data_IF_044822644169
#
_entry.id   IF_044822644169
#
_cell.length_a   1.000
_cell.length_b   1.000
_cell.length_c   1.000
_cell.angle_alpha   90.00
_cell.angle_beta   90.00
_cell.angle_gamma   90.00
#
_symmetry.space_group_name_H-M   'P 1'
#
loop_
_entity.id
_entity.type
_entity.pdbx_description
1 polymer ?
#
# COMPACT_ATOMS: atom_id res chain seq x y z
N UNK A 1 -16.88 -4.07 -11.56
CA UNK A 1 -17.50 -3.00 -10.06
C UNK A 1 -19.15 -2.35 -10.79
N UNK A 2 -19.60 -2.39 -9.68
CA UNK A 2 -21.36 -1.89 -9.86
C UNK A 2 -21.15 -0.65 -10.57
N UNK A 3 -22.36 -0.38 -11.48
CA UNK A 3 -22.49 0.39 -12.21
C UNK A 3 -22.72 1.96 -11.52
N UNK A 4 -23.94 1.40 -10.44
CA UNK A 4 -24.18 2.58 -9.21
C UNK A 4 -23.23 3.09 -9.18
N UNK A 5 -22.23 2.62 -8.33
CA UNK A 5 -20.99 3.23 -7.75
C UNK A 5 -20.18 4.08 -8.77
N UNK A 6 -19.84 3.21 -9.78
CA UNK A 6 -19.30 3.97 -10.66
C UNK A 6 -19.92 5.86 -11.24
N UNK A 7 -21.18 5.36 -11.35
CA UNK A 7 -22.08 6.80 -11.63
C UNK A 7 -21.75 7.74 -10.40
N UNK A 8 -21.79 7.26 -9.07
CA UNK A 8 -21.46 7.99 -7.83
C UNK A 8 -20.16 8.74 -7.47
N UNK A 9 -19.21 7.70 -7.89
CA UNK A 9 -18.41 8.26 -8.01
C UNK A 9 -17.32 9.46 -9.15
N UNK A 10 -18.60 9.33 -10.76
CA UNK A 10 -18.21 10.02 -11.64
C UNK A 10 -18.95 11.40 -11.19
N UNK A 11 -20.42 11.24 -10.72
CA UNK A 11 -20.79 12.37 -10.25
C UNK A 11 -20.09 13.40 -9.00
N UNK A 12 -18.86 12.80 -8.55
CA UNK A 12 -18.05 13.63 -7.19
C UNK A 12 -17.05 14.05 -8.30
N UNK A 13 -17.00 13.68 -9.67
CA UNK A 13 -15.33 14.27 -9.94
C UNK A 13 -15.65 15.29 -10.86
N UNK A 14 -14.98 16.31 -10.21
CA UNK A 14 -15.21 17.98 -10.53
C UNK A 14 -14.59 18.30 -11.26
N UNK A 15 -14.23 19.18 -12.61
CA UNK A 15 -13.46 19.85 -13.36
C UNK A 15 -12.60 20.24 -13.26
N UNK A 16 -11.92 20.24 -11.84
CA UNK A 16 -11.02 20.77 -10.82
C UNK A 16 -10.51 19.25 -10.40
N UNK A 17 -10.88 18.17 -10.53
CA UNK A 17 -10.39 17.15 -10.17
C UNK A 17 -8.99 16.92 -10.83
N UNK A 18 -7.45 16.69 -10.32
CA UNK A 18 -6.93 16.89 -11.24
C UNK A 18 -5.83 14.85 -11.25
N UNK A 19 -5.92 14.76 -9.47
CA UNK A 19 -4.90 13.60 -9.29
C UNK A 19 -6.03 12.85 -8.41
N UNK A 20 -6.04 11.15 -8.77
CA UNK A 20 -6.50 10.20 -7.70
C UNK A 20 -5.12 9.20 -7.22
N UNK A 21 -4.95 9.41 -5.60
CA UNK A 21 -3.87 9.25 -5.15
C UNK A 21 -4.42 7.60 -4.39
N UNK A 22 -3.63 6.90 -4.66
CA UNK A 22 -3.90 5.52 -4.06
C UNK A 22 -3.02 4.71 -2.84
N UNK A 23 -3.14 4.11 -1.91
CA UNK A 23 -2.49 3.37 -1.20
C UNK A 23 -2.93 2.41 -2.06
N UNK A 24 -1.85 1.69 -1.76
CA UNK A 24 -1.50 -0.10 -2.24
C UNK A 24 -1.85 -1.21 -1.91
N UNK A 25 -1.50 -1.29 -0.38
CA UNK A 25 -1.58 -2.46 0.64
C UNK A 25 -2.67 -2.68 1.05
N UNK A 26 -3.64 -3.54 0.88
CA UNK A 26 -5.08 -3.44 1.27
C UNK A 26 -6.06 -3.20 -0.10
N UNK A 27 -5.65 -2.03 -0.70
CA UNK A 27 -5.95 -1.31 -1.24
C UNK A 27 -6.38 -1.68 -2.91
N UNK A 28 -5.08 -1.46 -3.30
CA UNK A 28 -4.98 -1.71 -5.04
C UNK A 28 -4.93 -3.68 -4.86
N UNK A 29 -3.97 -4.21 -3.88
CA UNK A 29 -3.86 -5.31 -3.69
C UNK A 29 -4.20 -5.74 -1.88
N UNK A 30 -4.72 -7.07 -2.21
CA UNK A 30 -4.32 -7.82 -0.91
C UNK A 30 -3.57 -8.44 -0.44
N UNK A 31 -2.15 -7.54 -0.17
CA UNK A 31 -1.30 -7.39 0.41
C UNK A 31 -1.43 -6.86 1.61
N UNK A 32 0.27 -6.88 2.23
CA UNK A 32 0.37 -6.19 3.54
C UNK A 32 1.76 -6.58 3.33
N UNK A 33 2.43 -5.66 4.25
CA UNK A 33 4.43 -5.69 4.55
C UNK A 33 4.85 -6.87 4.77
N UNK A 34 4.17 -7.99 5.26
CA UNK A 34 4.45 -9.63 5.35
C UNK A 34 4.33 -10.26 3.88
N UNK A 35 3.91 -9.53 3.16
CA UNK A 35 3.25 -10.69 2.04
C UNK A 35 4.79 -11.09 0.97
N UNK A 36 5.55 -9.86 0.83
CA UNK A 36 7.14 -9.71 0.31
C UNK A 36 8.05 -10.29 1.17
N UNK A 37 7.90 -9.88 2.45
CA UNK A 37 8.94 -10.67 3.17
C UNK A 37 8.59 -12.07 3.33
N UNK A 38 7.43 -12.82 3.44
CA UNK A 38 7.28 -14.18 3.67
C UNK A 38 7.72 -14.66 1.78
N UNK A 39 7.85 -14.16 0.81
CA UNK A 39 7.89 -14.87 -0.29
C UNK A 39 9.51 -14.54 -0.58
N UNK A 40 9.74 -13.69 0.02
CA UNK A 40 11.24 -13.77 0.01
C UNK A 40 12.47 -14.45 0.69
N UNK A 41 11.69 -15.01 2.21
CA UNK A 41 11.94 -15.79 2.51
C UNK A 41 11.82 -17.60 2.41
N UNK A 42 10.96 -17.70 1.46
CA UNK A 42 10.45 -18.93 0.59
C UNK A 42 11.68 -19.02 -0.39
N UNK A 43 12.16 -17.71 -0.93
CA UNK A 43 12.83 -17.86 -2.16
C UNK A 43 14.72 -17.83 -1.75
N UNK A 44 14.61 -17.48 -0.53
CA UNK A 44 16.14 -17.92 0.38
C UNK A 44 16.46 -19.17 1.15
N UNK A 45 15.19 -19.69 1.53
CA UNK A 45 14.96 -20.75 2.06
C UNK A 45 15.16 -22.14 0.67
N UNK A 46 16.54 -22.62 0.51
CA UNK A 46 15.97 -23.47 -0.62
C UNK A 46 15.17 -25.09 -0.42
N UNK A 47 15.47 -25.62 1.20
CA UNK A 47 14.90 -26.38 1.37
C UNK A 47 13.47 -26.09 1.97
N UNK A 48 12.20 -26.68 1.38
CA UNK A 48 11.37 -26.51 1.90
C UNK A 48 10.19 -26.96 2.48
N UNK A 49 11.13 -28.50 3.64
CA UNK A 49 10.93 -28.52 4.79
C UNK A 49 11.53 -27.59 6.25
N UNK A 50 12.45 -27.00 5.38
CA UNK A 50 12.89 -25.93 6.52
C UNK A 50 12.46 -24.96 6.28
N UNK A 51 12.17 -24.45 5.03
CA UNK A 51 10.99 -23.04 5.30
C UNK A 51 9.69 -23.41 5.79
N UNK A 52 9.02 -24.37 5.48
CA UNK A 52 8.06 -24.74 6.63
C UNK A 52 7.95 -24.42 7.95
N UNK A 53 8.73 -25.42 8.35
CA UNK A 53 9.55 -25.11 10.17
C UNK A 53 9.83 -23.38 10.35
N UNK A 54 10.23 -22.99 9.70
CA UNK A 54 10.30 -21.81 9.83
C UNK A 54 8.94 -20.95 9.70
N UNK A 55 8.73 -21.06 9.18
CA UNK A 55 7.46 -20.36 8.65
C UNK A 55 5.96 -20.50 9.39
N UNK A 56 6.01 -22.12 10.30
CA UNK A 56 5.81 -22.24 11.65
C UNK A 56 5.99 -21.62 12.87
N UNK A 57 7.33 -21.40 13.10
CA UNK A 57 7.97 -20.55 14.06
C UNK A 57 7.65 -18.95 13.96
N UNK A 58 8.02 -18.63 12.77
CA UNK A 58 7.18 -17.39 12.66
C UNK A 58 6.11 -16.72 12.88
N UNK A 59 5.04 -17.45 12.41
CA UNK A 59 3.64 -17.35 12.45
C UNK A 59 3.27 -17.41 13.78
N UNK A 60 3.78 -18.71 14.86
CA UNK A 60 3.37 -18.62 16.33
C UNK A 60 3.80 -17.80 17.26
N UNK A 61 5.05 -17.17 16.61
CA UNK A 61 5.96 -16.33 17.90
C UNK A 61 6.18 -15.01 17.49
N UNK A 62 6.06 -14.60 16.07
CA UNK A 62 6.06 -13.14 15.68
C UNK A 62 4.84 -12.57 15.50
N UNK A 63 3.95 -13.10 14.72
CA UNK A 63 2.75 -12.51 13.92
C UNK A 63 2.16 -11.99 15.25
N UNK A 64 1.91 -12.68 16.25
CA UNK A 64 1.35 -11.92 17.73
C UNK A 64 1.45 -10.92 18.46
N UNK A 65 3.17 -10.90 18.21
CA UNK A 65 4.28 -9.89 19.00
C UNK A 65 3.88 -9.03 18.05
N UNK A 66 4.34 -8.83 16.69
CA UNK A 66 3.53 -7.76 15.09
C UNK A 66 2.78 -7.06 15.67
N UNK A 67 1.59 -7.64 16.00
CA UNK A 67 0.19 -7.46 16.02
C UNK A 67 0.41 -6.35 17.24
N UNK A 68 0.48 -7.04 18.61
CA UNK A 68 0.70 -6.26 19.38
C UNK A 68 1.71 -5.03 19.51
N UNK A 69 2.44 -5.34 18.82
CA UNK A 69 3.03 -3.28 18.67
C UNK A 69 2.48 -2.83 17.67
N UNK A 70 1.69 -3.30 16.49
CA UNK A 70 1.23 -2.31 15.69
C UNK A 70 -0.26 -2.16 16.34
N UNK A 71 -0.79 -3.02 17.50
CA UNK A 71 -1.72 -1.95 18.05
C UNK A 71 -1.26 -0.63 18.90
N UNK A 72 -0.41 -0.82 19.19
CA UNK A 72 0.49 0.70 20.47
C UNK A 72 0.50 1.47 19.30
N UNK A 73 1.81 0.96 18.45
CA UNK A 73 2.10 2.09 17.58
C UNK A 73 2.88 1.26 16.07
N UNK A 74 2.13 1.49 14.98
CA UNK A 74 2.19 1.23 13.70
C UNK A 74 3.67 2.05 13.38
N UNK A 75 4.35 2.71 13.64
CA UNK A 75 5.11 3.31 13.37
C UNK A 75 6.63 2.37 14.01
N UNK A 76 6.53 2.14 14.74
CA UNK A 76 7.41 1.31 15.92
C UNK A 76 7.02 0.01 14.81
N UNK A 77 6.49 -0.76 14.73
CA UNK A 77 6.33 -2.28 13.48
C UNK A 77 6.74 -2.19 12.49
N UNK A 78 6.61 -1.30 12.11
CA UNK A 78 6.77 -0.71 10.20
C UNK A 78 8.68 -0.66 10.54
N UNK A 79 9.11 0.28 11.69
CA UNK A 79 10.47 -0.06 11.65
C UNK A 79 11.29 -1.04 12.23
N UNK A 80 10.62 -1.86 12.87
CA UNK A 80 11.05 -3.42 13.90
C UNK A 80 10.76 -4.12 12.20
N UNK A 81 9.84 -4.04 11.46
CA UNK A 81 9.79 -5.36 10.39
C UNK A 81 10.56 -4.69 9.30
N UNK A 82 11.07 -3.71 9.17
CA UNK A 82 11.96 -3.51 7.98
C UNK A 82 13.16 -3.75 8.38
N UNK A 83 13.49 -3.86 9.98
CA UNK A 83 14.83 -4.01 9.81
C UNK A 83 14.91 -5.46 9.79
N UNK A 84 14.24 -6.38 9.70
CA UNK A 84 14.01 -8.32 9.03
C UNK A 84 15.08 -7.92 7.81
N UNK A 85 14.56 -6.66 7.03
CA UNK A 85 14.86 -7.00 5.48
C UNK A 85 16.55 -7.20 5.47
N UNK A 86 17.33 -6.74 6.54
CA UNK A 86 18.63 -6.49 6.52
C UNK A 86 19.43 -7.47 6.51
N UNK A 87 18.28 -9.30 6.76
CA UNK A 87 18.90 -10.25 6.15
C UNK A 87 19.20 -10.50 4.72
N UNK A 88 18.74 -9.71 3.94
CA UNK A 88 19.24 -9.77 2.88
C UNK A 88 19.86 -8.78 1.85
N UNK A 89 20.62 -9.27 1.17
CA UNK A 89 21.44 -8.03 0.08
C UNK A 89 20.11 -7.43 -0.47
N UNK A 90 21.00 -5.90 -1.50
CA UNK A 90 20.07 -5.34 -1.91
C UNK A 90 19.79 -5.68 -2.93
N UNK A 91 20.51 -6.70 -3.85
CA UNK A 91 20.47 -7.70 -5.11
C UNK A 91 19.68 -8.52 -5.08
N UNK A 92 19.13 -9.07 -3.55
CA UNK A 92 18.57 -10.51 -3.34
C UNK A 92 17.25 -10.11 -3.46
N UNK A 93 16.67 -8.61 -2.74
CA UNK A 93 15.53 -7.86 -2.75
C UNK A 93 15.01 -7.28 -3.66
N UNK A 94 15.99 -6.79 -4.92
CA UNK A 94 15.46 -6.50 -5.61
C UNK A 94 15.22 -7.47 -7.03
N UNK A 95 15.90 -8.56 -6.62
CA UNK A 95 15.54 -9.71 -7.57
C UNK A 95 14.18 -10.21 -7.36
N UNK A 96 13.64 -10.85 -5.79
CA UNK A 96 12.71 -10.98 -5.39
C UNK A 96 11.55 -10.18 -5.12
N UNK A 97 11.88 -8.68 -5.12
CA UNK A 97 10.13 -7.77 -5.68
C UNK A 97 9.57 -8.44 -6.90
N UNK A 98 10.79 -8.49 -7.97
CA UNK A 98 10.13 -8.47 -9.35
C UNK A 98 9.53 -10.04 -8.91
N UNK A 99 10.09 -10.54 -9.19
CA UNK A 99 9.34 -12.42 -9.15
C UNK A 99 8.26 -12.02 -7.81
N UNK A 100 8.16 -11.83 -6.60
CA UNK A 100 6.90 -11.24 -5.82
C UNK A 100 5.94 -10.92 -7.03
N UNK A 101 5.93 -10.00 -7.40
CA UNK A 101 4.98 -9.07 -8.22
C UNK A 101 4.27 -10.23 -9.18
N UNK A 102 5.43 -10.98 -9.83
CA UNK A 102 5.17 -11.31 -11.10
C UNK A 102 4.10 -12.81 -10.86
N UNK A 103 4.69 -13.48 -9.70
CA UNK A 103 4.31 -14.80 -9.54
C UNK A 103 3.21 -15.26 -8.22
N UNK A 104 3.33 -13.90 -7.49
CA UNK A 104 1.75 -13.89 -6.15
C UNK A 104 1.02 -12.58 -5.91
N UNK A 105 1.76 -11.19 -6.53
CA UNK A 105 0.69 -9.86 -6.39
C UNK A 105 0.32 -9.59 -7.21
N UNK A 106 0.66 -9.97 -8.56
CA UNK A 106 -0.79 -9.64 -9.38
C UNK A 106 -2.59 -10.54 -9.56
N UNK A 107 -2.09 -11.97 -8.75
CA UNK A 107 -3.35 -12.80 -8.23
C UNK A 107 -4.20 -12.36 -7.41
N UNK A 108 -3.54 -11.17 -6.78
CA UNK A 108 -3.62 -10.51 -5.18
C UNK A 108 -4.77 -8.89 -5.90
N UNK A 109 -4.45 -8.73 -6.89
CA UNK A 109 -5.10 -7.33 -7.08
C UNK A 109 -6.86 -7.58 -6.76
N UNK A 110 -7.18 -6.25 -6.48
CA UNK A 110 -8.57 -6.13 -6.01
C UNK A 110 -9.23 -5.44 -7.48
N UNK A 111 -10.29 -6.28 -8.16
CA UNK A 111 -10.85 -5.51 -9.14
C UNK A 111 -11.16 -4.57 -9.18
N UNK A 112 -11.61 -4.10 -8.08
CA UNK A 112 -12.75 -3.22 -8.00
C UNK A 112 -12.25 -1.92 -7.78
N UNK A 113 -10.39 -1.96 -7.24
CA UNK A 113 -9.74 -1.07 -7.49
C UNK A 113 -9.17 -0.94 -8.80
N UNK A 114 -8.74 -1.86 -9.37
CA UNK A 114 -8.07 -1.60 -10.83
C UNK A 114 -9.39 -1.34 -11.72
N UNK A 115 -10.63 -1.36 -11.56
CA UNK A 115 -11.66 -0.40 -12.30
C UNK A 115 -11.67 0.95 -12.47
N UNK A 116 -11.31 1.29 -10.71
CA UNK A 116 -11.31 2.59 -10.49
C UNK A 116 -9.99 3.52 -10.97
N UNK A 117 -9.02 2.96 -10.95
CA UNK A 117 -7.66 3.14 -11.87
C UNK A 117 -7.63 3.54 -13.15
N UNK A 118 -8.53 2.33 -14.33
CA UNK A 118 -8.76 2.72 -14.96
C UNK A 118 -9.53 3.57 -15.51
N UNK A 119 -10.57 3.68 -14.81
CA UNK A 119 -12.46 5.05 -15.47
C UNK A 119 -11.45 6.01 -14.59
N UNK A 120 -10.44 6.71 -13.49
CA UNK A 120 -9.87 7.73 -13.40
C UNK A 120 -9.05 8.00 -14.85
N UNK A 121 -8.45 6.97 -15.23
CA UNK A 121 -7.52 7.63 -16.36
C UNK A 121 -7.71 7.92 -18.09
N UNK A 122 -9.06 6.97 -18.00
CA UNK A 122 -9.86 7.34 -18.76
C UNK A 122 -10.25 9.04 -18.99
N UNK A 123 -10.46 9.26 -17.79
CA UNK A 123 -10.91 10.68 -17.72
C UNK A 123 -10.19 11.61 -17.71
N UNK A 124 -8.39 11.11 -18.08
CA UNK A 124 -7.66 12.59 -17.91
C UNK A 124 -7.37 12.86 -16.23
N UNK A 125 -7.53 12.03 -15.56
CA UNK A 125 -7.10 11.89 -14.60
C UNK A 125 -5.51 11.33 -13.86
N UNK A 126 -4.80 11.93 -13.43
CA UNK A 126 -3.42 11.53 -12.62
C UNK A 126 -3.17 10.49 -11.88
N UNK A 127 -3.41 9.45 -11.94
CA UNK A 127 -3.41 8.60 -10.96
C UNK A 127 -2.12 8.37 -10.27
N UNK A 128 -1.66 8.43 -8.63
CA UNK A 128 -0.47 8.35 -8.07
C UNK A 128 -0.82 7.37 -7.71
N UNK A 129 0.71 6.69 -7.03
CA UNK A 129 0.72 5.69 -5.82
C UNK A 129 1.60 6.02 -4.72
N UNK A 130 0.63 5.80 -3.73
CA UNK A 130 1.36 6.29 -2.29
C UNK A 130 1.37 5.50 -1.20
N UNK A 131 2.66 4.79 -0.64
CA UNK A 131 2.45 3.88 0.11
C UNK A 131 3.31 4.21 0.99
N UNK A 132 3.88 3.17 2.01
CA UNK A 132 4.83 3.32 3.36
C UNK A 132 5.95 1.63 2.79
N UNK A 133 5.41 1.16 1.38
CA UNK A 133 5.80 -0.05 1.07
C UNK A 133 7.42 0.45 0.85
N UNK A 134 7.90 -0.82 0.09
CA UNK A 134 9.68 -0.25 -0.37
C UNK A 134 9.38 -0.02 -1.96
N UNK A 135 10.86 0.93 -2.10
CA UNK A 135 10.78 0.92 -3.79
C UNK A 135 10.62 0.11 -4.62
N UNK A 136 11.66 -1.05 -4.82
CA UNK A 136 12.50 -2.36 -4.99
C UNK A 136 10.65 -2.78 -5.53
N UNK A 137 9.75 -3.01 -4.59
CA UNK A 137 8.70 -3.27 -4.77
C UNK A 137 7.55 -2.57 -5.19
N UNK A 138 7.37 -1.49 -4.71
CA UNK A 138 6.23 -0.51 -5.23
C UNK A 138 6.64 0.13 -6.58
N UNK A 139 7.75 -0.39 -7.45
CA UNK A 139 8.47 -0.14 -8.82
C UNK A 139 7.45 -0.59 -9.80
N UNK A 140 7.29 -1.84 -9.29
CA UNK A 140 7.02 -2.78 -10.41
C UNK A 140 5.06 -2.22 -10.97
N UNK A 141 4.65 -2.03 -9.35
CA UNK A 141 3.52 -1.49 -9.62
C UNK A 141 3.34 -0.41 -10.05
N UNK A 142 3.93 0.96 -10.16
CA UNK A 142 4.36 2.08 -10.76
C UNK A 142 4.17 2.07 -12.35
N UNK A 143 5.21 0.54 -12.60
CA UNK A 143 5.48 0.23 -14.25
C UNK A 143 4.08 -0.51 -14.68
N UNK A 144 3.59 -1.20 -14.20
CA UNK A 144 2.58 -1.69 -14.46
C UNK A 144 1.27 -1.25 -14.74
N UNK A 145 0.79 -0.25 -13.72
CA UNK A 145 0.06 1.00 -13.67
C UNK A 145 0.21 2.24 -14.64
N UNK A 146 1.37 2.38 -15.01
CA UNK A 146 2.01 3.60 -15.54
C UNK A 146 2.15 4.66 -14.71
N UNK A 147 2.00 5.00 -13.30
CA UNK A 147 1.59 5.72 -12.51
C UNK A 147 2.88 5.69 -11.66
N UNK A 148 3.05 7.18 -11.55
CA UNK A 148 4.10 8.04 -10.60
C UNK A 148 3.92 7.39 -9.62
N UNK A 149 4.59 7.33 -7.91
CA UNK A 149 4.50 6.58 -7.34
C UNK A 149 5.65 7.26 -6.32
N UNK A 150 5.01 7.50 -4.76
CA UNK A 150 5.85 7.62 -3.30
C UNK A 150 5.79 7.05 -2.34
N UNK A 151 6.80 6.33 -2.00
CA UNK A 151 7.22 5.34 -0.72
C UNK A 151 8.67 5.21 -0.31
N UNK A 152 8.80 4.37 0.85
CA UNK A 152 10.00 4.27 1.50
C UNK A 152 11.26 3.71 0.49
N UNK A 153 12.13 4.90 0.17
CA UNK A 153 13.52 4.37 -0.36
C UNK A 153 14.37 3.12 0.45
N UNK A 154 14.78 2.55 -0.39
CA UNK A 154 16.05 1.45 0.06
C UNK A 154 17.23 2.18 -0.56
N UNK A 155 18.17 1.82 0.71
CA UNK A 155 19.66 2.42 0.17
C UNK A 155 20.27 0.79 0.27
N UNK A 156 21.51 1.28 -1.06
CA UNK A 156 22.24 0.18 -1.19
C UNK A 156 23.97 0.64 -0.29
N UNK A 157 24.21 0.00 0.64
CA UNK A 157 25.50 0.70 1.65
C UNK A 157 26.26 -0.89 1.62
N UNK A 158 26.66 -0.81 0.24
CA UNK A 158 28.21 -2.10 -0.13
C UNK A 158 27.20 -3.20 -0.08
N UNK A 159 26.44 -3.62 -0.36
CA UNK A 159 25.47 -4.48 -0.62
C UNK A 159 24.63 -4.94 0.23
N UNK A 160 24.73 -4.12 1.21
CA UNK A 160 23.63 -4.27 2.38
C UNK A 160 22.29 -3.38 2.23
N UNK A 161 21.37 -3.78 2.75
CA UNK A 161 20.04 -3.21 2.96
C UNK A 161 20.22 -1.94 4.20
N UNK A 162 19.65 -0.90 3.60
CA UNK A 162 18.97 0.08 4.61
C UNK A 162 17.58 1.08 4.28
N UNK A 163 16.97 0.87 4.87
CA UNK A 163 16.34 1.31 4.78
C UNK A 163 16.17 3.17 5.17
N UNK A 164 15.96 4.04 4.59
CA UNK A 164 15.26 5.48 5.00
C UNK A 164 14.18 5.88 5.22
N UNK A 165 14.52 5.73 6.66
CA UNK A 165 13.23 6.40 7.48
C UNK A 165 12.92 7.79 7.87
N UNK A 166 13.90 8.51 7.15
CA UNK A 166 13.76 9.96 7.57
C UNK A 166 12.35 10.82 7.27
N UNK A 167 11.55 10.14 6.38
CA UNK A 167 10.05 10.54 6.16
C UNK A 167 9.57 9.68 6.32
N UNK A 168 9.71 9.02 6.94
CA UNK A 168 8.92 7.62 7.37
C UNK A 168 7.70 8.34 8.25
N UNK A 169 7.79 8.44 9.22
CA UNK A 169 6.65 8.93 9.99
C UNK A 169 5.10 9.84 9.37
N UNK A 170 5.58 10.73 8.34
CA UNK A 170 4.15 11.01 7.92
C UNK A 170 4.67 11.08 6.63
N UNK A 171 4.99 10.17 5.93
CA UNK A 171 5.23 10.10 4.18
C UNK A 171 4.15 10.24 3.67
N UNK A 172 3.09 10.01 3.56
CA UNK A 172 1.70 9.97 3.18
C UNK A 172 1.17 11.50 3.18
N UNK A 173 1.16 12.19 4.85
CA UNK A 173 0.64 13.34 5.07
C UNK A 173 1.41 14.12 4.32
N UNK A 174 2.81 14.19 4.53
CA UNK A 174 3.66 15.06 3.73
C UNK A 174 3.92 15.09 2.03
N UNK A 175 3.44 14.21 1.73
CA UNK A 175 3.36 14.02 -0.37
C UNK A 175 2.12 14.63 -0.42
N UNK A 176 0.94 14.42 0.46
CA UNK A 176 -0.53 14.37 -0.33
C UNK A 176 -0.85 16.27 -0.21
N UNK A 177 0.16 17.27 0.93
CA UNK A 177 0.23 18.78 1.33
C UNK A 177 0.78 18.98 0.14
N UNK A 178 1.16 18.62 -0.89
CA UNK A 178 1.86 19.19 -2.00
C UNK A 178 0.70 19.96 -3.20
N UNK A 179 -0.39 19.09 -3.16
CA UNK A 179 -2.03 19.26 -3.95
C UNK A 179 -2.83 20.21 -3.44
N UNK A 180 -3.55 20.26 -4.03
CA UNK A 180 -4.43 21.46 -3.30
C UNK A 180 -5.81 20.29 -2.98
N UNK A 181 -6.08 20.27 -1.65
CA UNK A 181 -7.66 19.31 -1.20
C UNK A 181 -8.81 19.17 -2.98
N UNK A 182 -8.87 19.68 -3.04
CA UNK A 182 -9.69 20.19 -4.01
C UNK A 182 -9.68 19.71 -5.52
N UNK A 183 -8.67 19.41 -5.93
CA UNK A 183 -7.85 18.52 -6.68
C UNK A 183 -7.75 17.40 -6.83
N UNK A 184 -7.57 16.96 -5.54
CA UNK A 184 -7.43 15.25 -5.28
C UNK A 184 -8.26 14.71 -4.74
N UNK A 185 -8.58 12.89 -5.19
CA UNK A 185 -9.07 12.31 -4.60
C UNK A 185 -8.05 11.02 -3.83
N UNK A 186 -8.74 10.61 -2.97
CA UNK A 186 -8.01 9.77 -2.14
C UNK A 186 -8.67 8.13 -2.29
N UNK A 187 -7.55 7.12 -2.32
CA UNK A 187 -8.22 5.74 -1.90
C UNK A 187 -7.31 5.42 -1.18
N UNK A 188 -8.08 4.59 -0.24
CA UNK A 188 -7.69 3.94 1.14
C UNK A 188 -8.59 2.86 1.62
N UNK A 189 -7.29 1.93 2.68
CA UNK A 189 -8.46 1.14 3.12
C UNK A 189 -8.28 0.95 4.86
N UNK A 190 -7.53 1.86 5.42
CA UNK A 190 -6.79 1.60 6.42
C UNK A 190 -6.90 3.13 7.14
N UNK A 191 -7.51 2.94 8.70
CA UNK A 191 -7.68 3.69 9.65
C UNK A 191 -6.13 4.65 9.67
N UNK A 192 -5.05 3.87 9.08
CA UNK A 192 -3.88 4.58 9.21
C UNK A 192 -3.75 5.86 8.32
N UNK A 193 -4.23 5.80 7.22
CA UNK A 193 -4.84 6.64 5.86
C UNK A 193 -5.68 7.78 6.78
N UNK A 194 -6.36 8.00 7.23
CA UNK A 194 -7.19 9.02 7.67
C UNK A 194 -6.99 10.57 7.82
N UNK A 195 -5.24 10.63 8.00
CA UNK A 195 -5.20 11.92 7.66
C UNK A 195 -5.22 12.53 6.34
N UNK A 196 -4.56 11.41 5.23
CA UNK A 196 -5.29 11.78 3.94
C UNK A 196 -6.12 11.25 3.17
N UNK A 197 -7.00 10.76 3.76
CA UNK A 197 -8.38 10.47 3.79
C UNK A 197 -9.25 12.04 3.85
N UNK A 198 -9.38 12.66 4.89
CA UNK A 198 -9.41 13.87 5.29
C UNK A 198 -9.23 14.89 5.26
N UNK A 199 -7.51 15.12 4.38
CA UNK A 199 -7.18 15.81 3.40
C UNK A 199 -8.10 16.58 2.30
N UNK A 200 -8.52 15.13 1.88
CA UNK A 200 -8.85 15.55 0.24
C UNK A 200 -10.30 15.99 0.22
N UNK A 201 -10.72 16.51 -1.00
CA UNK A 201 -12.35 17.09 -0.62
C UNK A 201 -13.48 15.90 -0.88
N UNK A 202 -12.58 14.49 -1.49
CA UNK A 202 -13.51 13.25 -1.92
C UNK A 202 -12.11 12.33 -1.46
N UNK A 203 -13.11 11.39 -0.86
CA UNK A 203 -12.15 9.69 -0.47
C UNK A 203 -12.56 8.73 -0.79
N UNK A 204 -12.62 7.44 -1.18
CA UNK A 204 -12.68 6.85 -1.28
C UNK A 204 -12.50 5.21 -0.12
N UNK A 205 -12.56 4.82 0.50
CA UNK A 205 -12.60 3.54 1.39
C UNK A 205 -12.54 2.30 0.29
N UNK A 206 -11.83 1.38 0.02
CA UNK A 206 -11.65 0.39 -0.13
C UNK A 206 -11.84 -0.45 1.15
N UNK A 207 -13.12 -1.06 1.44
CA UNK A 207 -13.26 -2.06 2.37
C UNK A 207 -13.95 -3.65 2.53
N UNK A 208 -13.64 -4.52 3.35
CA UNK A 208 -13.72 -5.95 3.98
C UNK A 208 -15.72 -5.73 4.01
N UNK A 209 -15.70 -5.78 5.22
CA UNK A 209 -16.71 -4.98 6.33
C UNK A 209 -16.54 -3.42 7.42
N UNK A 210 -17.90 -3.06 7.12
CA UNK A 210 -17.69 -1.74 8.08
C UNK A 210 -16.95 -1.82 9.00
N UNK A 211 -16.44 -0.55 9.43
CA UNK A 211 -15.49 -0.58 10.84
C UNK A 211 -16.04 0.33 11.26
N UNK A 212 -16.44 1.13 12.37
CA UNK A 212 -16.31 1.84 13.38
C UNK A 212 -15.88 3.67 12.67
N UNK A 213 -14.32 3.45 12.31
CA UNK A 213 -13.72 4.54 12.47
C UNK A 213 -13.81 4.75 11.13
N UNK A 214 -15.28 4.51 9.90
CA UNK A 214 -15.53 5.10 8.88
C UNK A 214 -16.67 6.33 9.16
N UNK A 215 -17.12 5.76 10.54
CA UNK A 215 -17.62 7.09 11.09
C UNK A 215 -17.43 8.06 11.79
N UNK A 216 -16.05 8.38 11.79
CA UNK A 216 -14.53 9.08 12.35
C UNK A 216 -14.88 10.05 11.35
N UNK A 217 -15.11 9.88 9.56
CA UNK A 217 -13.74 10.76 8.51
C UNK A 217 -15.12 11.53 8.77
N UNK A 218 -14.68 12.70 8.46
CA UNK A 218 -15.14 13.81 8.59
C UNK A 218 -15.01 15.03 7.35
N UNK A 219 -14.80 13.93 6.18
CA UNK A 219 -14.79 14.85 4.85
C UNK A 219 -16.00 14.88 4.32
N UNK A 220 -16.78 15.94 3.68
CA UNK A 220 -17.64 16.07 3.11
C UNK A 220 -18.47 14.95 2.30
N UNK A 221 -17.41 14.37 1.75
CA UNK A 221 -17.78 12.76 0.44
C UNK A 221 -16.99 11.86 0.69
N UNK A 222 -17.15 11.18 1.12
CA UNK A 222 -16.94 9.52 1.52
C UNK A 222 -17.35 8.58 0.83
N UNK A 223 -17.19 7.67 -0.16
CA UNK A 223 -17.64 6.45 -0.75
C UNK A 223 -17.38 4.96 0.06
N UNK A 224 -17.96 4.22 0.28
CA UNK A 224 -17.55 2.93 1.19
C UNK A 224 -17.64 2.00 -0.26
N UNK A 225 -16.67 1.17 -0.66
CA UNK A 225 -16.49 -0.05 -1.47
C UNK A 225 -16.09 -1.32 -1.10
N UNK A 226 -17.12 -2.05 -1.02
CA UNK A 226 -16.90 -3.75 -0.54
C UNK A 226 -16.51 -4.45 -1.48
N UNK A 227 -14.64 -5.02 -0.96
CA UNK A 227 -14.31 -6.13 -2.14
C UNK A 227 -14.49 -7.44 -1.06
#
# INVERSE_FOLDING_TARGET
MDINILNEINSNITSDTKFAIFDIDGTISRTTILTFYIYAKEKKISNKLLYKFWLMYFVITHIPLYFLIDSISREQFQKLFFLKLKEFSYEEITNYAEKCFKEKILNLFINETIDLINNFKSKGINVILLTVSIDPLVKHYGNFFNAPYECLRLKNNNGKVQVDFSNHRNLKYNYIKKFNPNEIITIADSKHDLPILEYSKYSIIIARKEKKWYKKIKSKSTLIIYK
#
